data_IF_608575472171
#
_entry.id   IF_608575472171
#
_cell.length_a   1.000
_cell.length_b   1.000
_cell.length_c   1.000
_cell.angle_alpha   90.00
_cell.angle_beta   90.00
_cell.angle_gamma   90.00
#
_symmetry.space_group_name_H-M   'P 1'
#
loop_
_entity.id
_entity.type
_entity.pdbx_description
1 polymer ?
#
# COMPACT_ATOMS: atom_id res chain seq x y z
N UNK A 1 23.26 -8.90 -10.39
CA UNK A 1 22.60 -8.40 -8.96
C UNK A 1 23.86 -7.70 -8.02
N UNK A 2 24.37 -8.96 -7.90
CA UNK A 2 25.59 -8.39 -6.33
C UNK A 2 26.53 -7.06 -7.00
N UNK A 3 27.00 -7.13 -8.67
CA UNK A 3 27.30 -5.97 -8.72
C UNK A 3 26.82 -4.92 -8.96
N UNK A 4 25.70 -4.75 -8.71
CA UNK A 4 24.63 -3.84 -8.72
C UNK A 4 24.79 -3.01 -7.01
N UNK A 5 24.41 -4.02 -6.43
CA UNK A 5 24.14 -4.20 -4.98
C UNK A 5 25.71 -3.17 -4.66
N UNK A 6 26.80 -3.65 -4.75
CA UNK A 6 27.88 -2.97 -4.76
C UNK A 6 28.23 -1.80 -4.79
N UNK A 7 27.47 -1.13 -6.14
CA UNK A 7 27.39 0.65 -6.95
C UNK A 7 26.43 1.36 -6.59
N UNK A 8 25.76 0.64 -5.41
CA UNK A 8 24.38 1.63 -4.67
C UNK A 8 25.01 2.43 -4.03
N UNK A 9 26.30 1.80 -3.17
CA UNK A 9 26.83 2.81 -2.18
C UNK A 9 27.91 3.33 -2.28
N UNK A 10 28.72 3.46 -4.03
CA UNK A 10 29.31 4.54 -4.46
C UNK A 10 28.52 5.61 -4.67
N UNK A 11 27.39 5.57 -5.02
CA UNK A 11 26.74 6.62 -5.44
C UNK A 11 26.31 7.60 -4.00
N UNK A 12 26.98 8.87 -3.60
CA UNK A 12 26.87 9.58 -3.12
C UNK A 12 25.71 9.75 -2.61
N UNK A 13 24.51 10.74 -3.90
CA UNK A 13 23.32 10.86 -3.94
C UNK A 13 22.50 9.41 -2.99
N UNK A 14 22.38 8.74 -4.19
CA UNK A 14 21.87 7.24 -3.78
C UNK A 14 21.85 6.97 -2.30
N UNK A 15 23.13 6.75 -1.69
CA UNK A 15 23.22 6.61 -1.21
C UNK A 15 22.51 7.32 0.41
N UNK A 16 22.81 8.86 0.14
CA UNK A 16 22.18 9.82 1.02
C UNK A 16 20.21 9.46 1.06
N UNK A 17 19.92 9.63 -0.53
CA UNK A 17 18.36 9.13 -0.48
C UNK A 17 18.08 8.00 0.53
N UNK A 18 18.80 6.83 0.62
CA UNK A 18 18.36 5.84 1.43
C UNK A 18 18.98 5.50 2.60
N UNK A 19 20.01 6.48 3.29
CA UNK A 19 19.96 6.73 4.23
C UNK A 19 18.79 7.50 5.38
N UNK A 20 18.66 8.46 4.50
CA UNK A 20 17.61 9.20 4.93
C UNK A 20 15.98 8.77 4.78
N UNK A 21 16.06 7.76 4.19
CA UNK A 21 14.60 6.85 4.09
C UNK A 21 14.86 5.82 4.81
N UNK A 22 15.12 5.15 6.03
CA UNK A 22 16.00 4.51 6.98
C UNK A 22 16.04 5.29 8.03
N UNK A 23 16.63 6.09 8.46
CA UNK A 23 16.22 7.57 9.50
C UNK A 23 14.98 7.69 9.60
N UNK A 24 13.85 8.04 8.87
CA UNK A 24 13.08 8.19 8.57
C UNK A 24 11.60 6.93 8.77
N UNK A 25 12.47 6.05 8.57
CA UNK A 25 11.48 4.26 8.95
C UNK A 25 11.82 4.29 10.15
N UNK A 26 13.53 4.58 10.70
CA UNK A 26 13.57 4.52 12.52
C UNK A 26 12.92 5.44 13.25
N UNK A 27 12.92 6.75 12.78
CA UNK A 27 12.20 7.33 13.60
C UNK A 27 10.87 7.45 13.62
N UNK A 28 9.63 6.64 12.94
CA UNK A 28 8.39 6.26 12.56
C UNK A 28 8.70 5.04 13.80
N UNK A 29 9.84 4.05 13.88
CA UNK A 29 9.26 3.01 14.83
C UNK A 29 9.74 3.67 16.41
N UNK A 30 10.38 4.28 16.46
CA UNK A 30 10.70 4.77 17.65
C UNK A 30 9.15 5.69 18.21
N UNK A 31 8.45 6.34 17.59
CA UNK A 31 7.16 6.60 17.77
C UNK A 31 6.11 6.03 17.76
N UNK A 32 6.39 4.73 17.30
CA UNK A 32 5.41 3.03 18.01
C UNK A 32 5.82 2.76 18.84
N UNK A 33 6.51 3.40 19.83
CA UNK A 33 6.71 2.54 21.06
C UNK A 33 6.19 3.84 22.70
N UNK A 34 6.34 4.98 21.86
CA UNK A 34 5.82 6.15 22.81
C UNK A 34 4.18 5.91 23.46
N UNK A 35 3.94 5.89 24.66
CA UNK A 35 2.99 5.29 24.84
C UNK A 35 1.80 6.40 24.81
N UNK A 36 0.48 6.67 24.50
CA UNK A 36 -0.45 7.50 24.58
C UNK A 36 -0.72 7.78 26.07
N UNK A 37 -0.42 9.28 26.67
CA UNK A 37 -0.90 9.52 28.17
C UNK A 37 -2.22 8.87 28.92
N UNK A 38 -2.73 7.91 29.83
CA UNK A 38 -3.49 7.70 30.30
C UNK A 38 -3.96 6.28 30.22
N UNK A 39 -3.62 5.90 29.41
CA UNK A 39 -3.84 4.24 28.72
C UNK A 39 -3.07 3.11 29.86
N UNK A 40 -3.26 2.43 30.85
CA UNK A 40 -2.86 1.11 30.90
C UNK A 40 -1.94 0.50 29.69
N UNK A 41 -0.74 0.30 29.44
CA UNK A 41 -0.18 -0.38 28.04
C UNK A 41 -0.34 -2.39 28.59
N UNK A 42 -0.50 -2.71 29.78
CA UNK A 42 -0.02 -3.47 29.94
C UNK A 42 -1.64 -4.37 29.82
N UNK A 43 -2.33 -3.45 30.69
CA UNK A 43 -3.72 -4.16 31.04
C UNK A 43 -4.54 -4.57 29.23
N UNK A 44 -3.98 -3.41 28.24
CA UNK A 44 -4.60 -3.47 27.15
C UNK A 44 -3.65 -4.60 25.93
N UNK A 45 -2.64 -4.45 26.48
CA UNK A 45 -1.71 -5.65 25.72
C UNK A 45 -1.86 -7.03 26.29
N UNK A 46 -2.58 -7.65 27.31
CA UNK A 46 -3.52 -8.91 27.82
C UNK A 46 -5.07 -8.69 27.25
N UNK A 47 -5.69 -7.69 26.75
CA UNK A 47 -7.20 -7.22 26.08
C UNK A 47 -6.50 -8.13 24.32
N UNK A 48 -5.08 -7.57 23.83
CA UNK A 48 -5.10 -7.84 22.66
C UNK A 48 -4.64 -9.10 22.78
N UNK A 49 -3.86 -9.90 23.94
CA UNK A 49 -3.69 -11.00 22.87
C UNK A 49 -4.86 -12.51 23.25
N UNK A 50 -5.63 -11.89 23.54
CA UNK A 50 -6.91 -13.18 23.52
C UNK A 50 -7.76 -12.74 22.28
N UNK A 51 -7.74 -11.40 21.31
CA UNK A 51 -7.99 -10.72 20.28
C UNK A 51 -7.51 -11.19 19.06
N UNK A 52 -6.20 -11.70 18.84
CA UNK A 52 -5.65 -12.12 17.75
C UNK A 52 -6.74 -13.29 16.76
N UNK A 53 -6.57 -12.49 15.42
CA UNK A 53 -7.74 -13.29 14.97
C UNK A 53 -8.87 -12.16 14.16
N UNK A 54 -9.23 -11.42 15.11
CA UNK A 54 -10.38 -10.19 14.86
C UNK A 54 -9.99 -8.84 13.62
N UNK A 55 -10.82 -8.62 13.70
CA UNK A 55 -10.42 -6.62 12.99
C UNK A 55 -9.78 -5.87 13.45
N UNK A 56 -9.38 -5.98 14.88
CA UNK A 56 -8.33 -5.35 15.37
C UNK A 56 -6.96 -5.75 15.39
N UNK A 57 -6.94 -7.66 15.56
CA UNK A 57 -5.58 -7.77 14.67
C UNK A 57 -4.72 -7.34 13.65
N UNK A 58 -5.91 -7.37 13.11
CA UNK A 58 -5.64 -7.06 11.52
C UNK A 58 -5.25 -5.54 11.55
N UNK A 59 -5.68 -4.77 12.28
CA UNK A 59 -5.25 -3.34 12.27
C UNK A 59 -4.22 -2.98 12.88
N UNK A 60 -4.07 -3.45 14.22
CA UNK A 60 -2.96 -3.92 14.81
C UNK A 60 -1.38 -4.26 13.55
N UNK A 61 -1.91 -5.38 12.63
CA UNK A 61 -0.57 -5.66 11.79
C UNK A 61 -0.22 -4.71 10.97
N UNK A 62 -0.88 -3.67 10.49
CA UNK A 62 -0.46 -2.38 9.85
C UNK A 62 -0.19 -1.27 10.15
N UNK A 63 -0.65 -1.08 11.90
CA UNK A 63 0.35 -0.46 12.56
C UNK A 63 1.80 -0.78 13.28
N UNK A 64 2.09 -2.31 12.58
CA UNK A 64 3.06 -2.44 13.29
C UNK A 64 2.90 -2.72 15.03
N UNK A 65 2.23 -3.05 15.47
CA UNK A 65 1.75 -3.11 17.14
C UNK A 65 1.59 -1.69 17.74
N UNK A 66 1.17 -0.97 17.14
CA UNK A 66 1.30 0.23 17.72
C UNK A 66 0.12 0.59 18.37
N UNK A 67 -1.28 -0.54 17.68
CA UNK A 67 -2.71 -0.11 18.56
C UNK A 67 -2.72 -0.81 19.76
N UNK A 68 -1.69 -1.75 20.24
CA UNK A 68 -1.89 -2.91 21.01
C UNK A 68 -0.93 -2.09 22.23
N UNK A 69 -0.39 -1.70 22.03
CA UNK A 69 0.71 -0.90 22.83
C UNK A 69 -0.12 0.40 23.16
N UNK A 70 -1.69 0.97 22.52
CA UNK A 70 -1.81 2.63 22.47
C UNK A 70 -1.03 3.27 22.14
N UNK A 71 -0.12 3.55 21.19
CA UNK A 71 0.97 4.87 21.17
C UNK A 71 0.52 5.68 20.35
N UNK A 72 0.93 6.73 20.52
CA UNK A 72 0.34 8.06 19.48
C UNK A 72 0.57 7.70 18.12
N UNK A 73 0.90 6.33 17.60
CA UNK A 73 1.00 6.25 16.38
C UNK A 73 -0.40 4.93 16.28
N UNK A 74 -0.89 5.09 17.41
CA UNK A 74 -2.18 3.91 17.50
C UNK A 74 -3.25 3.89 16.05
N UNK A 75 -3.43 5.29 15.74
CA UNK A 75 -4.18 5.24 13.92
C UNK A 75 -3.41 4.76 13.29
N UNK A 76 -2.10 5.07 12.99
CA UNK A 76 -0.97 4.49 12.22
C UNK A 76 -1.63 5.62 10.66
N UNK A 77 -1.34 5.23 9.66
CA UNK A 77 -1.80 6.04 8.36
C UNK A 77 -3.09 5.57 7.49
N UNK A 78 -3.71 4.73 8.90
CA UNK A 78 -5.32 4.73 8.01
C UNK A 78 -6.37 5.92 7.68
N UNK A 79 -6.43 6.58 8.41
CA UNK A 79 -6.53 8.34 8.19
C UNK A 79 -6.18 8.57 6.95
N UNK A 80 -5.10 8.62 6.28
CA UNK A 80 -4.53 9.46 5.51
C UNK A 80 -4.98 8.68 4.10
N UNK A 81 -5.07 6.95 4.49
CA UNK A 81 -5.33 6.15 3.06
C UNK A 81 -6.98 6.19 3.20
N UNK A 82 -7.65 6.97 4.01
CA UNK A 82 -9.40 6.57 3.87
C UNK A 82 -9.42 8.25 3.25
N UNK A 83 -8.78 9.28 3.69
CA UNK A 83 -9.08 10.32 3.31
C UNK A 83 -8.28 10.51 1.49
N UNK A 84 -7.49 10.09 1.44
CA UNK A 84 -6.74 9.62 -0.38
C UNK A 84 -7.99 8.93 -1.24
N UNK A 85 -8.97 7.90 -0.04
CA UNK A 85 -9.67 7.30 -1.27
C UNK A 85 -10.76 8.06 -1.62
N UNK A 86 -11.27 9.03 -0.42
CA UNK A 86 -12.48 9.92 -1.25
C UNK A 86 -12.14 10.93 -1.55
N UNK A 87 -11.03 11.29 -1.81
CA UNK A 87 -10.70 12.18 -2.88
C UNK A 87 -10.41 11.81 -3.97
N UNK A 88 -10.19 10.62 -4.32
CA UNK A 88 -9.86 9.75 -5.25
C UNK A 88 -11.12 9.36 -6.09
N UNK A 89 -11.98 9.38 -5.70
CA UNK A 89 -13.37 8.96 -5.72
C UNK A 89 -14.08 10.11 -6.10
N UNK A 90 -13.53 11.03 -5.31
CA UNK A 90 -14.19 12.23 -5.76
C UNK A 90 -13.56 13.09 -7.27
N UNK A 91 -12.42 12.66 -7.22
CA UNK A 91 -11.88 13.13 -8.66
C UNK A 91 -12.86 12.39 -9.95
N UNK A 92 -13.36 11.56 -9.62
CA UNK A 92 -13.89 10.79 -11.06
C UNK A 92 -15.61 11.18 -10.85
N UNK A 93 -16.34 11.47 -9.50
CA UNK A 93 -17.26 11.78 -9.60
C UNK A 93 -18.17 13.12 -9.81
N UNK A 94 -17.07 14.38 -8.70
CA UNK A 94 -17.28 15.49 -8.96
C UNK A 94 -17.03 16.41 -9.92
N UNK A 95 -16.87 16.95 -11.29
CA UNK A 95 -16.23 17.45 -12.50
C UNK A 95 -15.72 19.09 -11.65
N UNK A 96 -15.86 19.75 -10.38
CA UNK A 96 -14.91 20.36 -9.85
C UNK A 96 -13.47 20.06 -9.89
N UNK A 97 -13.99 18.97 -9.42
CA UNK A 97 -12.44 17.83 -8.59
C UNK A 97 -11.81 17.07 -9.64
N UNK A 98 -12.25 16.99 -10.45
CA UNK A 98 -11.80 16.20 -11.86
C UNK A 98 -11.15 17.20 -12.55
N UNK A 99 -11.33 18.94 -12.90
CA UNK A 99 -10.92 19.79 -13.49
C UNK A 99 -9.75 20.20 -12.98
N UNK A 100 -9.61 20.14 -11.63
CA UNK A 100 -8.40 20.39 -10.55
C UNK A 100 -7.24 18.91 -10.47
N UNK A 101 -7.52 18.15 -11.01
CA UNK A 101 -6.99 17.40 -11.12
C UNK A 101 -6.53 16.80 -12.87
N UNK A 102 -7.01 17.77 -13.98
CA UNK A 102 -6.14 18.03 -15.24
C UNK A 102 -5.48 19.08 -15.20
N UNK A 103 -5.37 20.31 -14.14
CA UNK A 103 -4.91 21.42 -13.87
C UNK A 103 -2.89 21.02 -13.84
N UNK A 104 -2.82 19.90 -14.02
CA UNK A 104 -1.00 19.50 -13.67
C UNK A 104 -0.99 19.37 -12.53
N UNK A 105 0.44 19.65 -12.20
CA UNK A 105 1.22 20.12 -10.74
C UNK A 105 0.48 20.83 -9.87
N UNK A 106 -0.01 22.21 -10.14
CA UNK A 106 -0.61 22.99 -9.30
C UNK A 106 -2.08 22.85 -8.50
N UNK A 107 -3.01 21.64 -9.63
CA UNK A 107 -4.09 21.02 -9.29
C UNK A 107 -3.60 19.50 -8.18
N UNK A 108 -3.04 19.20 -8.43
CA UNK A 108 -2.46 18.17 -7.69
C UNK A 108 -1.97 18.28 -6.08
N UNK A 109 -1.20 19.38 -6.29
CA UNK A 109 -0.80 20.14 -5.08
C UNK A 109 -1.82 20.38 -3.87
N UNK A 110 -2.98 21.05 -4.63
CA UNK A 110 -4.56 21.14 -4.42
C UNK A 110 -5.35 19.80 -3.78
N UNK A 111 -5.23 19.12 -4.61
CA UNK A 111 -5.52 17.81 -4.15
C UNK A 111 -5.24 16.91 -3.12
N UNK A 112 -3.77 17.27 -2.63
CA UNK A 112 -2.95 17.16 -1.68
C UNK A 112 -3.34 17.71 0.00
N UNK A 113 -3.16 18.71 -0.47
CA UNK A 113 -3.71 20.04 0.30
C UNK A 113 -5.08 19.60 1.06
N UNK A 114 -6.54 19.10 0.23
CA UNK A 114 -7.42 18.80 0.99
C UNK A 114 -7.23 17.35 1.20
N UNK A 115 -6.10 16.36 0.68
CA UNK A 115 -6.32 14.87 1.46
C UNK A 115 -5.57 15.51 3.00
N UNK A 116 -4.60 15.88 3.23
CA UNK A 116 -3.86 16.25 4.13
C UNK A 116 -5.28 16.85 5.57
N UNK A 117 -6.18 18.22 4.84
CA UNK A 117 -7.33 18.62 5.73
C UNK A 117 -8.32 17.24 5.93
N UNK A 118 -8.68 16.43 5.13
CA UNK A 118 -9.42 15.38 5.11
C UNK A 118 -8.59 14.31 6.35
N UNK A 119 -7.34 13.87 6.50
CA UNK A 119 -6.81 13.16 6.80
C UNK A 119 -6.83 13.79 8.30
N UNK A 120 -6.72 15.03 8.65
CA UNK A 120 -7.18 15.57 10.25
C UNK A 120 -8.43 15.51 11.09
N UNK A 121 -9.80 15.79 9.97
CA UNK A 121 -11.18 15.52 10.40
C UNK A 121 -10.96 14.10 10.25
N UNK A 122 -10.74 12.96 10.08
CA UNK A 122 -10.91 11.80 9.83
C UNK A 122 -10.27 11.25 11.25
N UNK A 123 -9.09 11.53 11.29
CA UNK A 123 -7.98 11.34 12.70
C UNK A 123 -8.75 11.75 13.76
N UNK A 124 -9.56 13.05 13.98
CA UNK A 124 -10.01 13.00 15.02
C UNK A 124 -11.30 12.09 15.24
N UNK A 125 -12.40 11.74 14.58
CA UNK A 125 -13.41 11.32 14.18
C UNK A 125 -13.11 9.77 14.95
N UNK A 126 -11.84 8.93 14.30
CA UNK A 126 -11.70 7.89 14.34
C UNK A 126 -10.69 7.77 15.99
N UNK A 127 -10.20 8.94 16.19
CA UNK A 127 -9.75 9.11 17.61
C UNK A 127 -10.53 9.32 18.90
N UNK A 128 -11.78 9.78 18.44
CA UNK A 128 -12.78 10.11 19.16
C UNK A 128 -13.41 8.10 19.28
N UNK A 129 -13.76 7.82 18.33
CA UNK A 129 -14.16 6.45 18.70
C UNK A 129 -13.29 5.38 19.25
N UNK A 130 -11.99 5.19 19.21
CA UNK A 130 -10.79 4.82 19.95
C UNK A 130 -11.04 5.24 21.39
N UNK A 131 -11.06 6.50 21.89
CA UNK A 131 -11.11 7.21 22.82
C UNK A 131 -12.65 6.73 23.82
N UNK A 132 -13.42 7.20 23.50
CA UNK A 132 -14.82 6.26 23.88
C UNK A 132 -14.57 4.62 23.89
N UNK A 133 -14.21 4.35 22.95
CA UNK A 133 -14.43 2.37 23.16
C UNK A 133 -13.11 2.15 24.28
N UNK A 134 -12.12 2.48 24.56
CA UNK A 134 -10.94 2.66 25.87
C UNK A 134 -11.68 2.60 27.36
N UNK A 135 -12.74 4.08 27.11
CA UNK A 135 -13.46 3.90 28.12
C UNK A 135 -13.93 2.64 28.75
N UNK A 136 -14.25 2.13 27.54
CA UNK A 136 -15.71 0.61 28.36
C UNK A 136 -14.73 -0.47 28.08
N UNK A 137 -13.97 -0.66 27.72
CA UNK A 137 -12.49 -1.83 27.65
C UNK A 137 -12.10 -2.44 28.92
N UNK A 138 -12.47 -3.51 29.57
CA UNK A 138 -11.40 -3.70 30.55
C UNK A 138 -10.77 -5.44 30.06
N UNK A 139 -9.87 -5.14 30.70
CA UNK A 139 -8.86 -6.32 31.15
C UNK A 139 -9.50 -7.43 31.75
N UNK A 140 -8.95 -8.56 30.90
CA UNK A 140 -9.30 -10.49 31.33
C UNK A 140 -9.64 -10.63 32.59
N UNK A 141 -9.02 -9.88 33.18
CA UNK A 141 -9.16 -9.48 35.11
C UNK A 141 -10.31 -8.76 35.70
N UNK A 142 -11.19 -8.09 35.02
CA UNK A 142 -11.53 -6.76 34.99
C UNK A 142 -11.21 -5.28 35.44
N UNK A 143 -9.82 -5.48 35.62
CA UNK A 143 -9.43 -3.84 35.54
C UNK A 143 -9.52 -3.39 33.93
N UNK A 144 -9.50 -2.17 34.76
CA UNK A 144 -9.73 -0.80 33.43
C UNK A 144 -8.93 -0.46 32.76
N UNK A 145 -9.19 -0.26 31.21
CA UNK A 145 -7.70 0.06 30.49
C UNK A 145 -8.00 1.49 30.52
N UNK A 146 -8.54 2.08 31.26
CA UNK A 146 -8.10 3.69 31.79
C UNK A 146 -8.68 3.42 32.67
N UNK A 147 -8.23 4.00 33.95
CA UNK A 147 -7.78 4.17 35.34
C UNK A 147 -8.37 5.71 35.36
N UNK A 148 -8.40 6.30 34.77
CA UNK A 148 -8.80 7.90 35.37
C UNK A 148 -9.95 8.26 33.44
N UNK A 149 -11.15 8.08 33.90
CA UNK A 149 -12.19 7.99 33.08
C UNK A 149 -12.53 9.24 32.94
N UNK A 150 -13.16 9.97 31.65
CA UNK A 150 -14.00 11.55 31.44
C UNK A 150 -13.32 11.73 30.55
N UNK A 151 -13.77 13.31 30.02
CA UNK A 151 -13.92 14.16 28.85
C UNK A 151 -12.13 14.35 28.98
N UNK A 152 -11.63 14.50 30.15
CA UNK A 152 -10.02 14.96 29.38
C UNK A 152 -9.52 14.09 29.12
N UNK A 153 -9.90 12.87 29.02
CA UNK A 153 -9.09 11.58 28.88
C UNK A 153 -9.05 11.27 27.22
N UNK A 154 -10.56 11.55 26.86
CA UNK A 154 -11.05 11.87 25.27
C UNK A 154 -10.51 12.86 24.34
N UNK A 155 -10.07 14.14 25.25
CA UNK A 155 -9.43 15.37 24.48
C UNK A 155 -8.08 15.00 24.51
N UNK A 156 -7.14 14.29 25.32
CA UNK A 156 -5.93 14.23 25.17
C UNK A 156 -5.43 13.20 24.78
N UNK A 157 -6.72 12.07 24.47
CA UNK A 157 -6.50 11.06 23.40
C UNK A 157 -6.54 11.54 22.34
N UNK A 158 -7.44 12.18 21.62
CA UNK A 158 -7.94 12.71 20.35
C UNK A 158 -6.65 13.29 20.01
N UNK A 159 -6.12 14.94 20.79
CA UNK A 159 -4.77 15.78 20.10
C UNK A 159 -3.96 14.98 19.90
N UNK A 160 -3.57 13.73 20.76
CA UNK A 160 -2.10 12.66 20.97
C UNK A 160 -2.42 11.77 19.73
N UNK A 161 -3.17 11.36 19.32
CA UNK A 161 -3.74 10.50 17.72
C UNK A 161 -3.90 11.49 17.05
N UNK A 162 -4.11 12.30 16.47
CA UNK A 162 -4.27 13.17 15.62
C UNK A 162 -2.85 14.00 15.51
N UNK A 163 -2.12 14.22 16.51
CA UNK A 163 -0.91 15.05 16.42
C UNK A 163 0.14 13.80 15.86
N UNK A 164 -0.31 12.40 16.31
CA UNK A 164 0.90 11.44 15.84
C UNK A 164 0.31 10.97 14.13
N UNK A 165 -0.87 10.78 13.67
CA UNK A 165 -1.30 10.94 12.70
C UNK A 165 -0.90 11.63 11.73
N UNK A 166 -0.47 13.31 12.03
CA UNK A 166 -0.34 14.18 10.83
C UNK A 166 1.00 14.23 11.27
N UNK A 167 1.93 13.38 11.84
CA UNK A 167 3.40 13.63 12.15
C UNK A 167 3.77 11.80 11.11
N UNK A 168 2.76 11.15 10.92
CA UNK A 168 2.96 9.99 10.19
C UNK A 168 3.11 10.11 8.88
N UNK A 169 2.23 11.02 8.70
CA UNK A 169 2.21 11.85 7.09
C UNK A 169 2.86 12.86 6.59
N UNK A 170 3.41 13.31 7.25
CA UNK A 170 4.78 14.35 7.30
C UNK A 170 5.92 13.39 7.03
N UNK A 171 6.24 12.40 7.49
CA UNK A 171 7.14 11.67 7.63
C UNK A 171 7.10 10.93 5.84
N UNK A 172 5.62 10.62 6.02
CA UNK A 172 5.49 10.00 4.50
C UNK A 172 5.76 10.41 3.35
N UNK A 173 5.32 11.95 3.45
CA UNK A 173 5.32 12.89 2.42
C UNK A 173 7.17 13.06 2.56
N UNK A 174 7.85 13.46 3.45
CA UNK A 174 9.42 13.62 3.19
C UNK A 174 9.98 12.51 3.18
N UNK A 175 10.23 11.19 3.19
CA UNK A 175 10.08 9.70 2.38
C UNK A 175 9.97 10.02 0.90
N UNK A 176 8.96 10.25 0.36
CA UNK A 176 8.39 10.48 -0.67
C UNK A 176 9.66 11.45 -1.79
N UNK A 177 9.50 12.84 -1.26
CA UNK A 177 9.82 13.63 -1.77
C UNK A 177 11.86 13.71 -1.77
N UNK A 178 11.90 13.35 -0.72
CA UNK A 178 13.91 13.16 0.03
C UNK A 178 14.37 12.13 -0.68
N UNK A 179 13.30 11.13 -0.40
CA UNK A 179 13.99 9.64 -0.14
C UNK A 179 14.34 8.44 -1.06
N UNK A 180 13.80 7.34 -1.38
CA UNK A 180 13.24 6.43 -2.31
C UNK A 180 11.91 5.77 -2.12
N UNK A 181 11.11 5.73 -2.87
CA UNK A 181 9.96 5.16 -2.74
C UNK A 181 8.87 5.50 -2.56
N UNK A 182 7.58 4.92 -2.67
CA UNK A 182 6.51 5.42 -1.66
C UNK A 182 6.51 5.43 -0.23
N UNK A 183 7.33 6.77 0.48
CA UNK A 183 6.85 6.99 1.39
C UNK A 183 6.13 6.36 2.26
N UNK A 184 4.72 6.12 2.13
CA UNK A 184 3.29 6.26 2.60
C UNK A 184 3.10 4.34 3.00
N UNK A 185 3.61 3.88 1.79
CA UNK A 185 3.85 2.47 1.40
C UNK A 185 5.21 1.81 2.20
N UNK A 186 5.82 2.79 2.28
CA UNK A 186 7.25 2.14 3.24
C UNK A 186 6.88 2.28 4.38
N UNK A 187 5.56 3.27 5.19
CA UNK A 187 5.44 3.10 6.81
C UNK A 187 4.98 1.74 6.72
N UNK A 188 3.85 1.80 5.98
CA UNK A 188 2.81 0.51 6.33
C UNK A 188 4.17 -0.92 5.96
N UNK A 189 4.85 -1.11 5.07
CA UNK A 189 5.55 -1.98 5.15
C UNK A 189 6.58 -2.11 6.22
N UNK A 190 7.26 -1.23 6.42
CA UNK A 190 7.94 -1.46 8.02
C UNK A 190 7.13 -1.76 9.37
N UNK A 191 5.79 -1.70 9.18
CA UNK A 191 5.11 -1.78 10.17
C UNK A 191 4.75 -3.24 10.34
N UNK A 192 4.52 -3.83 8.84
CA UNK A 192 4.35 -4.83 8.82
C UNK A 192 5.67 -6.18 8.85
N UNK A 193 6.80 -5.66 8.55
CA UNK A 193 7.82 -6.16 8.87
C UNK A 193 8.28 -6.68 10.12
N UNK A 194 8.03 -5.12 11.14
CA UNK A 194 8.01 -5.41 12.39
C UNK A 194 7.47 -6.26 13.16
N UNK A 195 6.58 -6.59 12.98
CA UNK A 195 5.97 -8.10 13.50
C UNK A 195 6.22 -9.57 13.15
N UNK A 196 7.42 -9.77 12.11
CA UNK A 196 7.98 -10.96 11.73
C UNK A 196 8.84 -11.12 12.75
N UNK A 197 10.24 -10.64 13.46
CA UNK A 197 10.06 -11.68 14.24
C UNK A 197 9.40 -11.88 15.32
N UNK A 198 8.49 -11.31 15.82
CA UNK A 198 7.35 -11.53 16.98
C UNK A 198 6.66 -13.09 16.48
N UNK A 199 6.50 -13.33 14.99
CA UNK A 199 5.42 -14.34 14.51
C UNK A 199 6.06 -15.45 14.40
N UNK A 200 7.82 -14.96 14.18
CA UNK A 200 9.04 -16.67 14.13
C UNK A 200 9.14 -16.96 15.16
N UNK A 201 8.99 -15.93 16.63
CA UNK A 201 9.68 -16.53 17.85
C UNK A 201 7.90 -17.21 18.18
N UNK A 202 6.94 -17.06 18.30
CA UNK A 202 5.82 -18.10 18.43
C UNK A 202 5.58 -18.97 17.50
N UNK A 203 6.24 -18.87 16.59
CA UNK A 203 6.01 -20.02 15.93
C UNK A 203 6.62 -21.15 16.15
N UNK A 204 8.42 -20.93 16.66
CA UNK A 204 9.31 -21.94 17.57
C UNK A 204 8.25 -22.15 19.17
N UNK A 205 7.82 -20.90 19.56
CA UNK A 205 7.05 -21.52 20.83
C UNK A 205 5.68 -22.61 20.52
N UNK A 206 5.46 -22.27 19.94
CA UNK A 206 4.50 -23.48 19.24
C UNK A 206 4.56 -25.01 18.76
N UNK A 207 5.97 -24.56 18.09
CA UNK A 207 6.29 -26.16 17.72
C UNK A 207 7.16 -26.64 19.22
N UNK A 208 7.90 -26.03 20.07
CA UNK A 208 8.16 -26.39 21.61
C UNK A 208 7.55 -27.34 22.32
N UNK A 209 5.96 -26.54 21.98
CA UNK A 209 5.09 -26.89 22.70
C UNK A 209 4.01 -27.91 22.22
N UNK A 210 4.85 -28.68 21.24
CA UNK A 210 4.12 -29.85 20.36
C UNK A 210 2.83 -29.81 19.44
N UNK A 211 2.20 -28.19 19.94
CA UNK A 211 1.09 -28.06 19.14
C UNK A 211 1.35 -27.83 17.65
N UNK A 212 2.43 -27.49 17.02
CA UNK A 212 2.91 -27.29 15.68
C UNK A 212 3.83 -28.79 15.32
N UNK A 213 3.76 -29.83 13.99
CA UNK A 213 4.63 -30.77 14.18
C UNK A 213 5.72 -30.30 12.75
N UNK A 214 6.82 -30.34 12.59
CA UNK A 214 7.80 -30.28 11.75
C UNK A 214 7.32 -30.07 10.49
N UNK A 215 6.39 -31.45 9.63
CA UNK A 215 5.91 -31.54 8.49
C UNK A 215 5.35 -30.07 8.46
N UNK A 216 4.45 -29.76 9.29
CA UNK A 216 3.02 -28.66 9.16
C UNK A 216 4.20 -27.35 9.24
N UNK A 217 5.18 -27.28 9.27
CA UNK A 217 5.80 -25.99 9.44
C UNK A 217 6.67 -26.00 8.14
N UNK A 218 7.36 -26.93 7.93
CA UNK A 218 7.97 -27.03 6.42
C UNK A 218 6.67 -26.84 5.04
N UNK A 219 5.25 -27.51 5.34
CA UNK A 219 4.84 -27.24 4.84
C UNK A 219 4.06 -25.60 4.26
N UNK A 220 4.24 -24.88 5.32
CA UNK A 220 4.05 -23.41 6.01
C UNK A 220 4.79 -23.23 5.10
N UNK A 221 6.05 -22.93 4.80
CA UNK A 221 7.34 -22.49 4.78
C UNK A 221 7.20 -22.45 3.16
N UNK A 222 7.08 -24.00 2.67
CA UNK A 222 6.93 -23.98 1.10
C UNK A 222 5.69 -23.35 0.55
N UNK A 223 4.68 -23.21 1.39
CA UNK A 223 3.40 -22.47 0.55
C UNK A 223 3.89 -21.08 0.84
N UNK A 224 4.65 -20.60 1.75
CA UNK A 224 4.67 -18.95 1.64
C UNK A 224 5.99 -18.80 0.22
N UNK A 225 6.83 -19.74 0.33
CA UNK A 225 7.58 -19.71 -0.75
C UNK A 225 6.77 -19.84 -2.23
N UNK A 226 6.40 -20.81 -2.45
CA UNK A 226 5.63 -20.70 -3.44
C UNK A 226 4.41 -19.44 -3.55
N UNK A 227 3.81 -18.62 -2.64
CA UNK A 227 2.91 -17.64 -3.10
C UNK A 227 3.63 -15.93 -3.07
N UNK A 228 4.82 -16.06 -2.31
CA UNK A 228 5.83 -15.21 -3.01
C UNK A 228 6.58 -15.16 -4.29
N UNK A 229 6.45 -16.61 -4.71
CA UNK A 229 7.43 -16.53 -6.31
C UNK A 229 5.97 -16.12 -7.41
N UNK A 230 4.87 -16.63 -6.73
CA UNK A 230 3.82 -16.04 -7.22
C UNK A 230 3.31 -14.53 -7.60
N UNK A 231 3.38 -14.34 -6.22
CA UNK A 231 3.15 -12.58 -6.53
C UNK A 231 4.62 -11.87 -7.47
N UNK A 232 5.91 -12.12 -7.27
CA UNK A 232 6.96 -11.72 -7.97
C UNK A 232 6.57 -11.90 -9.51
N UNK A 233 6.37 -13.23 -9.85
CA UNK A 233 5.93 -13.37 -11.06
C UNK A 233 4.58 -12.89 -11.44
N UNK A 234 3.65 -12.48 -10.58
CA UNK A 234 2.49 -11.89 -11.58
C UNK A 234 3.24 -10.22 -11.26
N UNK A 235 3.47 -9.52 -10.81
CA UNK A 235 3.99 -8.15 -10.37
C UNK A 235 4.88 -7.50 -11.65
N UNK A 236 5.25 -8.65 -12.06
CA UNK A 236 6.96 -8.53 -12.96
C UNK A 236 6.36 -9.00 -14.55
N UNK A 237 5.30 -9.45 -14.26
CA UNK A 237 4.09 -9.62 -15.64
C UNK A 237 3.77 -8.50 -16.58
N UNK A 238 4.28 -8.30 -18.09
CA UNK A 238 3.82 -7.62 -18.67
C UNK A 238 3.27 -7.71 -19.74
N UNK A 239 2.37 -7.62 -20.24
CA UNK A 239 2.04 -7.65 -21.88
C UNK A 239 2.89 -6.43 -22.74
N UNK A 240 3.56 -6.29 -23.53
CA UNK A 240 3.75 -5.63 -24.65
C UNK A 240 3.45 -5.65 -26.21
N UNK A 241 2.79 -4.25 -25.96
CA UNK A 241 1.94 -4.28 -27.56
C UNK A 241 2.95 -3.35 -27.68
N UNK A 242 3.20 -4.05 -29.54
CA UNK A 242 4.20 -3.79 -30.51
C UNK A 242 2.98 -2.06 -30.55
N UNK A 243 4.48 -1.13 -30.74
CA UNK A 243 4.22 0.37 -31.72
C UNK A 243 5.12 0.24 -32.49
N UNK A 244 4.79 0.40 -34.01
CA UNK A 244 5.90 0.76 -35.23
C UNK A 244 5.36 2.55 -35.61
N UNK A 245 6.39 3.15 -35.42
CA UNK A 245 6.99 4.24 -36.39
C UNK A 245 7.50 4.70 -37.39
N UNK A 246 6.32 5.14 -38.39
CA UNK A 246 6.73 5.25 -39.46
C UNK A 246 8.36 6.46 -39.68
N UNK A 247 9.14 4.84 -40.73
CA UNK A 247 10.29 5.79 -41.85
C UNK A 247 9.95 6.65 -42.38
N UNK A 248 10.88 7.81 -41.41
CA UNK A 248 11.10 9.35 -42.26
C UNK A 248 12.32 9.11 -43.08
N UNK A 249 12.34 9.45 -44.22
CA UNK A 249 13.48 9.72 -45.22
C UNK A 249 13.96 11.09 -44.91
N UNK A 250 14.77 11.45 -44.88
CA UNK A 250 15.39 12.86 -45.13
C UNK A 250 16.53 13.06 -45.77
N UNK A 251 16.91 12.94 -47.37
CA UNK A 251 17.45 12.85 -47.94
C UNK A 251 18.04 11.33 -48.13
N UNK A 252 19.84 11.33 -48.11
CA UNK A 252 20.11 9.74 -47.93
C UNK A 252 20.14 9.00 -46.61
N UNK A 253 19.25 9.73 -45.72
CA UNK A 253 19.59 8.84 -44.26
C UNK A 253 17.54 8.81 -44.08
N UNK A 254 18.08 7.65 -43.52
CA UNK A 254 16.52 6.62 -43.02
C UNK A 254 16.72 7.54 -41.50
N UNK A 255 15.71 7.59 -41.13
CA UNK A 255 15.47 8.27 -39.58
C UNK A 255 14.23 7.34 -39.36
N UNK A 256 14.08 6.28 -38.19
CA UNK A 256 13.38 6.26 -37.70
C UNK A 256 12.77 4.40 -38.56
N UNK A 257 11.59 4.31 -38.02
CA UNK A 257 10.97 2.33 -38.32
C UNK A 257 11.55 1.50 -37.48
N UNK A 258 12.08 2.21 -35.96
CA UNK A 258 12.01 1.34 -34.50
C UNK A 258 10.67 0.84 -34.15
N UNK A 259 10.46 -0.13 -34.04
CA UNK A 259 9.65 -0.83 -33.61
C UNK A 259 9.51 -0.38 -31.58
N UNK A 260 9.09 -0.32 -31.26
CA UNK A 260 8.85 0.34 -30.03
C UNK A 260 7.94 -0.67 -29.15
N UNK A 261 7.79 -0.91 -27.52
CA UNK A 261 7.14 -1.86 -27.43
C UNK A 261 5.83 -0.66 -26.15
N UNK A 262 4.66 -0.90 -25.98
CA UNK A 262 4.02 -0.30 -24.71
C UNK A 262 3.90 -1.56 -23.72
N UNK A 263 4.66 -1.45 -22.68
CA UNK A 263 4.56 -2.57 -21.56
C UNK A 263 3.20 -2.07 -20.77
N UNK A 264 2.50 -2.68 -20.56
CA UNK A 264 1.22 -2.82 -19.61
C UNK A 264 1.06 -3.94 -18.78
N UNK A 265 1.44 -3.84 -17.66
CA UNK A 265 1.39 -4.89 -16.58
C UNK A 265 0.20 -5.38 -16.07
N UNK A 266 0.37 -6.85 -16.07
CA UNK A 266 -0.53 -7.25 -15.39
C UNK A 266 -1.58 -6.97 -14.48
N UNK A 267 -0.62 -6.34 -13.11
CA UNK A 267 -1.31 -5.88 -12.28
C UNK A 267 -0.74 -4.80 -12.11
N UNK A 268 -1.89 -3.66 -13.00
CA UNK A 268 -1.77 -1.99 -13.07
C UNK A 268 -2.12 -1.25 -11.83
N UNK A 269 -3.17 -1.84 -10.90
CA UNK A 269 -3.23 -1.12 -9.60
C UNK A 269 -2.23 -1.48 -8.64
N UNK A 270 -1.08 -2.85 -8.66
CA UNK A 270 -0.18 -2.86 -7.77
C UNK A 270 -1.19 -2.88 -6.61
N UNK A 271 -0.06 -2.92 -5.10
CA UNK A 271 -0.75 -3.42 -3.72
C UNK A 271 -1.91 -2.25 -3.01
N UNK A 272 -2.35 -1.09 -4.22
CA UNK A 272 -3.30 -0.44 -3.51
C UNK A 272 -4.94 -1.07 -3.26
N UNK A 273 -5.62 -1.76 -4.23
CA UNK A 273 -6.79 -2.21 -3.71
C UNK A 273 -6.78 -2.82 -2.81
N UNK A 274 -6.21 -3.60 -2.54
CA UNK A 274 -6.30 -4.89 -1.27
C UNK A 274 -5.87 -3.60 0.13
N UNK A 275 -5.43 -2.33 0.50
CA UNK A 275 -5.49 -1.72 1.40
C UNK A 275 -6.58 -0.63 1.43
N UNK A 276 -7.04 -0.24 -0.06
CA UNK A 276 -8.33 0.43 -0.18
C UNK A 276 -9.28 -0.76 0.52
N UNK A 277 -9.59 -1.78 0.24
CA UNK A 277 -10.36 -2.66 0.89
C UNK A 277 -10.77 -2.79 2.12
N UNK A 278 -9.39 -3.17 2.51
CA UNK A 278 -9.53 -3.05 3.75
C UNK A 278 -9.61 -2.01 4.70
N UNK A 279 -9.37 -0.75 4.32
CA UNK A 279 -9.82 0.14 4.69
C UNK A 279 -11.43 0.80 5.25
N UNK A 280 -11.85 0.20 3.83
CA UNK A 280 -13.37 0.94 3.65
C UNK A 280 -14.30 -0.28 4.91
N UNK A 281 -13.82 -1.96 4.65
CA UNK A 281 -14.63 -2.72 5.86
C UNK A 281 -14.08 -2.41 7.00
N UNK A 282 -13.26 -2.09 7.49
CA UNK A 282 -12.76 -1.83 9.03
C UNK A 282 -13.84 -0.40 9.41
N UNK A 283 -14.18 0.65 8.59
CA UNK A 283 -15.02 1.61 8.89
C UNK A 283 -16.08 1.56 9.48
N UNK A 284 -16.89 -0.04 9.24
CA UNK A 284 -18.35 -0.22 10.26
C UNK A 284 -17.94 -0.33 11.27
N UNK A 285 -16.64 -1.27 10.93
CA UNK A 285 -16.46 -1.44 12.73
C UNK A 285 -16.09 -0.56 13.46
N UNK A 286 -15.06 0.99 12.90
CA UNK A 286 -14.58 1.42 13.84
C UNK A 286 -16.18 2.98 14.21
N UNK A 287 -17.24 2.85 13.73
CA UNK A 287 -17.99 2.94 13.64
C UNK A 287 -19.05 2.45 14.54
N UNK A 288 -18.87 1.11 14.83
CA UNK A 288 -20.41 0.49 15.48
C UNK A 288 -19.58 0.45 17.13
N UNK A 289 -18.26 0.91 16.99
CA UNK A 289 -17.50 1.18 18.54
C UNK A 289 -17.79 3.04 19.16
N UNK A 290 -18.52 3.79 18.19
CA UNK A 290 -19.00 5.35 18.56
C UNK A 290 -20.34 4.82 18.96
N UNK A 291 -21.54 4.05 18.26
CA UNK A 291 -22.52 4.44 17.91
C UNK A 291 -23.11 3.15 18.84
N UNK A 292 -24.26 3.05 20.06
CA UNK A 292 -24.66 1.70 20.19
C UNK A 292 -25.65 1.23 20.13
N UNK A 293 -26.05 1.16 19.08
CA UNK A 293 -27.20 0.68 18.43
C UNK A 293 -26.86 -0.90 17.53
N UNK A 294 -27.97 -1.33 18.23
CA UNK A 294 -27.81 -3.37 17.95
C UNK A 294 -27.43 -3.44 16.68
N UNK A 295 -27.99 -3.04 15.68
CA UNK A 295 -28.16 -3.14 14.21
C UNK A 295 -26.99 -2.74 13.43
N UNK A 296 -26.19 -1.68 14.01
CA UNK A 296 -24.85 -1.25 13.40
C UNK A 296 -24.02 -2.56 13.75
N UNK A 297 -24.25 -3.08 15.48
CA UNK A 297 -23.12 -3.91 16.32
C UNK A 297 -23.42 -5.49 15.52
N UNK A 298 -24.57 -6.05 15.03
CA UNK A 298 -25.01 -7.09 13.99
C UNK A 298 -23.95 -7.00 12.98
N UNK A 299 -23.97 -5.78 12.09
CA UNK A 299 -23.26 -5.44 10.56
C UNK A 299 -21.92 -5.80 10.91
N UNK A 300 -21.21 -4.92 11.95
CA UNK A 300 -19.83 -5.19 12.21
C UNK A 300 -19.48 -6.63 12.97
N UNK A 301 -20.40 -7.40 13.40
CA UNK A 301 -20.34 -8.64 13.09
C UNK A 301 -20.23 -9.36 12.41
N UNK A 302 -20.75 -9.33 11.72
CA UNK A 302 -21.21 -9.73 9.97
C UNK A 302 -19.70 -9.69 8.75
N UNK A 303 -19.08 -8.79 9.56
CA UNK A 303 -18.01 -7.89 9.02
C UNK A 303 -16.27 -8.53 9.63
N UNK A 304 -16.59 -9.43 10.25
CA UNK A 304 -15.35 -10.45 10.96
C UNK A 304 -14.43 -11.48 9.92
N UNK A 305 -13.20 -11.05 9.89
CA UNK A 305 -12.75 -12.32 8.95
C UNK A 305 -12.69 -13.65 9.00
N UNK A 306 -13.82 -14.27 9.97
CA UNK A 306 -13.97 -15.06 10.66
C UNK A 306 -15.20 -15.12 9.53
N UNK A 307 -16.22 -14.73 8.80
CA UNK A 307 -17.65 -14.83 8.50
C UNK A 307 -17.42 -14.79 7.11
N UNK A 308 -18.14 -15.78 5.96
CA UNK A 308 -17.61 -16.28 4.55
C UNK A 308 -18.32 -14.24 3.76
N UNK A 309 -18.74 -14.08 4.44
CA UNK A 309 -19.27 -12.60 3.95
C UNK A 309 -18.24 -11.35 3.67
N UNK A 310 -17.74 -11.47 5.03
CA UNK A 310 -16.49 -10.87 5.26
C UNK A 310 -15.35 -10.61 3.84
N UNK A 311 -15.07 -12.33 3.21
CA UNK A 311 -14.58 -12.71 2.23
C UNK A 311 -15.01 -12.68 1.05
N UNK A 312 -16.16 -12.42 0.56
CA UNK A 312 -17.13 -12.31 -0.50
C UNK A 312 -16.83 -10.56 -0.66
N UNK A 313 -17.10 -9.55 0.39
CA UNK A 313 -17.50 -8.25 -0.05
C UNK A 313 -15.75 -7.53 -0.19
N UNK A 314 -14.75 -8.57 0.61
CA UNK A 314 -13.68 -8.15 0.57
C UNK A 314 -12.82 -8.08 -0.84
N UNK A 315 -13.32 -9.27 -1.28
CA UNK A 315 -12.95 -9.54 -2.74
C UNK A 315 -13.30 -9.05 -3.76
N UNK A 316 -14.96 -8.55 -3.83
CA UNK A 316 -15.83 -7.25 -4.32
C UNK A 316 -14.87 -5.95 -4.31
N UNK A 317 -14.77 -5.63 -3.57
CA UNK A 317 -13.98 -4.38 -3.18
C UNK A 317 -12.28 -4.42 -3.79
N UNK A 318 -11.94 -5.88 -3.89
CA UNK A 318 -10.53 -5.64 -4.13
C UNK A 318 -11.06 -5.51 -5.77
N UNK A 319 -11.40 -6.52 -6.41
CA UNK A 319 -12.52 -6.31 -7.74
C UNK A 319 -12.82 -4.29 -8.35
N UNK A 320 -13.49 -4.53 -7.32
CA UNK A 320 -13.90 -2.79 -8.00
C UNK A 320 -12.63 -1.74 -8.03
N UNK A 321 -11.62 -1.89 -6.79
CA UNK A 321 -10.83 -0.87 -6.57
C UNK A 321 -9.64 -1.09 -7.72
N UNK A 322 -9.75 -2.43 -8.12
CA UNK A 322 -8.48 -2.87 -9.04
C UNK A 322 -8.66 -2.19 -10.63
N UNK A 323 -9.90 -2.09 -10.94
CA UNK A 323 -10.61 -1.34 -12.01
C UNK A 323 -10.74 0.30 -11.64
N UNK A 324 -11.14 0.56 -10.86
CA UNK A 324 -11.26 2.04 -10.47
C UNK A 324 -10.41 2.48 -10.44
N UNK A 325 -9.35 2.08 -9.63
CA UNK A 325 -7.65 2.42 -9.48
C UNK A 325 -6.87 2.16 -10.94
N UNK A 326 -6.91 1.44 -11.62
CA UNK A 326 -6.75 1.48 -13.17
C UNK A 326 -7.50 2.95 -14.26
N UNK A 327 -8.59 2.76 -14.24
CA UNK A 327 -9.49 3.37 -15.01
C UNK A 327 -8.62 5.25 -14.77
N UNK A 328 -8.22 5.50 -13.46
CA UNK A 328 -7.79 6.56 -12.75
C UNK A 328 -6.18 7.10 -13.29
N UNK A 329 -5.70 5.76 -13.13
CA UNK A 329 -4.51 6.31 -13.25
C UNK A 329 -3.86 5.84 -14.79
N UNK A 330 -4.50 4.95 -15.29
CA UNK A 330 -4.04 5.17 -16.92
C UNK A 330 -5.36 5.14 -17.90
N UNK A 331 -5.51 6.49 -18.86
CA UNK A 331 -6.29 6.97 -20.00
C UNK A 331 -5.91 6.53 -21.15
N UNK A 332 -6.95 5.95 -21.68
CA UNK A 332 -5.97 5.01 -23.12
C UNK A 332 -6.25 5.47 -24.62
N UNK A 333 -7.26 7.13 -24.11
CA UNK A 333 -7.51 7.91 -24.84
C UNK A 333 -6.15 8.90 -25.32
N UNK A 334 -5.65 9.52 -23.97
CA UNK A 334 -4.34 10.53 -23.93
C UNK A 334 -3.65 9.69 -24.16
N UNK A 335 -2.80 8.01 -24.18
CA UNK A 335 -2.34 7.28 -24.51
C UNK A 335 -2.22 7.00 -26.22
N UNK A 336 -3.29 7.05 -26.83
CA UNK A 336 -3.50 7.13 -28.11
C UNK A 336 -3.42 8.19 -28.71
N UNK A 337 -3.81 9.15 -28.27
CA UNK A 337 -3.71 10.14 -29.13
C UNK A 337 -1.87 10.52 -29.09
N UNK A 338 -1.09 10.29 -28.10
CA UNK A 338 -0.11 11.00 -28.04
C UNK A 338 1.25 9.91 -28.84
N UNK A 339 0.66 8.32 -28.65
CA UNK A 339 0.87 7.84 -30.21
C UNK A 339 0.93 8.26 -31.62
N UNK A 340 -0.26 8.37 -31.54
CA UNK A 340 -0.39 9.44 -32.73
C UNK A 340 -0.11 10.16 -33.36
N UNK A 341 0.56 11.15 -32.34
CA UNK A 341 1.26 12.79 -32.30
C UNK A 341 2.33 12.16 -32.87
N UNK A 342 2.98 11.15 -32.30
CA UNK A 342 4.30 10.78 -32.47
C UNK A 342 4.53 9.88 -33.87
N UNK A 343 3.73 9.67 -34.47
CA UNK A 343 3.63 9.21 -35.64
C UNK A 343 3.84 7.54 -35.51
N UNK A 344 3.22 6.91 -34.50
CA UNK A 344 3.12 5.60 -33.77
C UNK A 344 2.08 5.16 -34.13
N UNK A 345 1.84 3.54 -34.67
CA UNK A 345 0.35 3.17 -34.58
C UNK A 345 0.34 1.47 -34.42
N UNK A 346 -0.40 0.75 -33.81
CA UNK A 346 -0.24 -0.44 -33.38
C UNK A 346 -0.85 -1.06 -35.19
N UNK A 347 0.21 -2.28 -35.31
CA UNK A 347 -0.06 -3.09 -36.60
C UNK A 347 -1.70 -3.88 -36.14
N UNK A 348 -2.40 -3.30 -37.59
CA UNK A 348 -3.44 -3.77 -37.54
C UNK A 348 -4.81 -2.89 -37.29
N UNK A 349 -4.38 -2.06 -36.37
CA UNK A 349 -5.18 -0.79 -35.73
C UNK A 349 -5.02 0.26 -36.57
N UNK A 350 -6.15 1.48 -36.69
CA UNK A 350 -6.28 2.44 -36.51
C UNK A 350 -5.58 3.14 -35.98
N UNK A 351 -4.54 4.24 -36.53
CA UNK A 351 -4.66 5.31 -35.74
C UNK A 351 -5.55 6.12 -34.65
N UNK A 352 -5.66 6.44 -32.93
CA UNK A 352 -6.89 7.21 -33.07
C UNK A 352 -7.50 6.76 -31.89
N UNK A 353 -9.17 6.95 -32.41
CA UNK A 353 -10.21 5.99 -31.38
C UNK A 353 -9.89 4.35 -30.95
N UNK A 354 -9.94 3.74 -32.32
CA UNK A 354 -9.82 2.42 -32.62
C UNK A 354 -8.80 1.99 -31.51
N UNK A 355 -7.19 2.22 -31.79
CA UNK A 355 -5.91 2.70 -30.62
C UNK A 355 -6.93 2.21 -29.08
N UNK A 356 -7.04 3.60 -29.11
CA UNK A 356 -7.60 3.50 -27.42
C UNK A 356 -8.70 2.24 -27.40
N UNK A 357 -9.89 1.90 -28.59
CA UNK A 357 -10.75 0.93 -27.50
C UNK A 357 -9.84 -0.25 -27.99
N UNK A 358 -8.72 -0.51 -28.54
CA UNK A 358 -7.61 -2.00 -28.35
C UNK A 358 -6.95 -1.82 -27.03
N UNK A 359 -6.45 -0.51 -26.93
CA UNK A 359 -5.91 -0.40 -25.91
C UNK A 359 -6.56 -0.79 -23.98
N UNK A 360 -8.19 0.06 -24.24
CA UNK A 360 -8.97 -0.13 -23.50
C UNK A 360 -9.42 -1.70 -23.15
N UNK A 361 -9.40 -2.22 -24.29
CA UNK A 361 -9.60 -3.72 -24.19
C UNK A 361 -8.68 -4.86 -23.58
N UNK A 362 -7.59 -4.58 -24.11
CA UNK A 362 -6.45 -5.47 -23.69
C UNK A 362 -6.00 -5.13 -22.31
N UNK A 363 -6.06 -3.58 -21.39
CA UNK A 363 -6.16 -3.26 -20.21
C UNK A 363 -7.36 -3.87 -19.16
N UNK A 364 -8.21 -3.96 -19.60
CA UNK A 364 -9.69 -4.31 -19.21
C UNK A 364 -9.64 -6.11 -18.63
N UNK A 365 -9.07 -6.71 -19.91
CA UNK A 365 -8.85 -7.67 -19.47
C UNK A 365 -7.49 -7.88 -18.86
N UNK A 366 -6.04 -7.66 -18.71
CA UNK A 366 -5.46 -7.15 -17.59
C UNK A 366 -6.01 -7.04 -16.15
N UNK A 367 -6.36 -6.35 -15.88
CA UNK A 367 -6.80 -5.83 -14.84
C UNK A 367 -8.20 -6.77 -13.97
N UNK A 368 -8.78 -7.66 -15.01
CA UNK A 368 -9.38 -8.56 -14.95
C UNK A 368 -8.68 -9.92 -13.80
N UNK A 369 -7.89 -10.54 -14.57
CA UNK A 369 -6.98 -11.22 -14.37
C UNK A 369 -5.85 -10.53 -13.04
N UNK A 370 -5.42 -9.63 -13.19
CA UNK A 370 -4.75 -9.04 -11.99
C UNK A 370 -5.87 -8.91 -10.90
N UNK A 371 -6.62 -8.16 -10.76
CA UNK A 371 -7.96 -8.37 -9.65
C UNK A 371 -7.83 -10.40 -9.21
N UNK A 372 -8.51 -10.97 -9.96
CA UNK A 372 -8.49 -12.60 -9.67
C UNK A 372 -7.21 -13.12 -8.78
N UNK A 373 -6.05 -12.50 -9.31
CA UNK A 373 -4.74 -12.83 -8.56
C UNK A 373 -4.66 -12.22 -7.41
N UNK A 374 -4.93 -10.71 -7.44
CA UNK A 374 -4.86 -10.71 -6.17
C UNK A 374 -5.68 -10.84 -4.84
N UNK A 375 -6.89 -11.52 -5.34
CA UNK A 375 -8.16 -11.59 -4.31
C UNK A 375 -7.50 -13.16 -4.01
N UNK A 376 -7.47 -14.18 -4.64
CA UNK A 376 -7.15 -15.42 -4.47
C UNK A 376 -5.46 -14.98 -3.35
N UNK A 377 -4.79 -14.04 -3.89
CA UNK A 377 -3.58 -14.00 -2.59
C UNK A 377 -3.64 -13.60 -1.13
N UNK A 378 -5.01 -12.84 -1.32
CA UNK A 378 -5.33 -11.86 -0.44
C UNK A 378 -6.07 -13.17 0.62
N UNK A 379 -7.24 -14.10 -0.20
CA UNK A 379 -8.24 -14.40 1.13
C UNK A 379 -7.47 -15.89 1.23
N UNK A 380 -6.42 -16.94 0.45
CA UNK A 380 -5.77 -17.69 0.75
C UNK A 380 -5.04 -17.88 2.16
N UNK A 381 -4.74 -16.58 2.93
CA UNK A 381 -4.03 -17.16 4.11
C UNK A 381 -5.29 -17.22 5.11
N UNK A 382 -6.15 -16.46 4.77
CA UNK A 382 -7.73 -16.70 5.47
C UNK A 382 -8.23 -18.00 5.07
N UNK A 383 -8.40 -18.03 4.42
CA UNK A 383 -8.57 -19.52 4.63
C UNK A 383 -7.58 -21.19 4.81
N UNK A 384 -6.43 -20.43 5.22
CA UNK A 384 -5.41 -21.63 5.43
C UNK A 384 -5.77 -21.47 7.11
N UNK A 385 -5.40 -20.16 7.53
CA UNK A 385 -5.98 -19.70 9.22
C UNK A 385 -7.14 -20.79 9.64
N UNK A 386 -8.16 -20.58 8.75
CA UNK A 386 -9.48 -21.16 9.20
C UNK A 386 -10.14 -22.71 9.53
N UNK A 387 -8.86 -23.42 8.39
CA UNK A 387 -8.93 -24.76 8.10
C UNK A 387 -7.86 -25.52 9.02
N UNK A 388 -6.15 -24.73 8.90
CA UNK A 388 -5.53 -25.72 10.18
C UNK A 388 -5.07 -25.00 11.09
N UNK A 389 -5.71 -23.95 11.66
CA UNK A 389 -5.36 -23.41 12.94
C UNK A 389 -3.80 -23.07 13.19
N UNK A 390 -3.53 -22.54 11.51
CA UNK A 390 -1.88 -22.48 11.72
C UNK A 390 -1.76 -20.75 12.18
N UNK A 391 -0.96 -20.54 13.29
CA UNK A 391 -0.50 -19.16 13.71
C UNK A 391 -0.02 -18.30 12.41
N UNK A 392 -0.63 -18.23 11.48
CA UNK A 392 -0.28 -17.02 10.32
C UNK A 392 -0.57 -15.57 10.76
N UNK A 393 0.62 -15.36 11.24
CA UNK A 393 0.49 -13.79 11.23
C UNK A 393 0.40 -13.05 10.39
N UNK A 394 0.53 -13.48 8.98
CA UNK A 394 0.81 -12.77 7.50
C UNK A 394 -0.21 -13.13 6.78
N UNK A 395 -1.22 -12.31 7.01
CA UNK A 395 -2.32 -11.95 5.87
C UNK A 395 -1.92 -11.67 4.65
N UNK A 396 -2.48 -12.45 3.85
CA UNK A 396 -1.94 -12.25 2.48
C UNK A 396 -1.67 -10.78 1.70
N UNK A 397 -2.70 -10.17 2.33
CA UNK A 397 -2.42 -8.62 2.34
C UNK A 397 -0.90 -7.89 2.47
N UNK A 398 -0.90 -8.59 3.78
CA UNK A 398 0.80 -7.93 4.17
C UNK A 398 1.81 -8.73 3.54
N UNK A 399 1.79 -10.03 3.24
CA UNK A 399 2.99 -10.72 1.68
C UNK A 399 2.79 -10.22 0.61
N UNK A 400 1.78 -9.32 -0.19
CA UNK A 400 1.55 -8.64 -1.28
C UNK A 400 2.16 -7.08 -1.48
N UNK A 401 1.94 -6.54 0.25
CA UNK A 401 2.21 -5.39 0.04
C UNK A 401 4.11 -5.66 0.22
N UNK A 402 4.59 -6.17 1.32
CA UNK A 402 5.85 -6.46 1.63
C UNK A 402 6.41 -7.29 -0.07
N UNK A 403 5.88 -7.36 -0.51
CA UNK A 403 6.42 -8.09 -1.80
C UNK A 403 6.58 -7.04 -2.98
N UNK A 404 5.02 -6.76 -3.18
CA UNK A 404 5.02 -4.83 -4.05
C UNK A 404 5.67 -4.19 -3.57
N UNK A 405 5.96 -3.42 -2.55
CA UNK A 405 6.69 -2.39 -2.08
C UNK A 405 8.32 -2.60 -2.76
N UNK A 406 8.39 -4.05 -1.99
CA UNK A 406 9.65 -4.16 -1.94
C UNK A 406 10.18 -3.99 -3.78
N UNK A 407 9.48 -4.54 -4.72
CA UNK A 407 9.91 -4.58 -5.97
C UNK A 407 9.40 -3.25 -6.38
N UNK A 408 8.92 -2.53 -5.97
CA UNK A 408 8.72 -1.16 -6.37
C UNK A 408 10.00 -0.15 -6.02
N UNK A 409 10.51 -0.59 -4.70
CA UNK A 409 11.56 0.42 -4.10
C UNK A 409 13.02 0.15 -5.06
N UNK A 410 12.97 -0.97 -5.17
CA UNK A 410 13.71 -1.95 -6.03
C UNK A 410 14.05 -1.42 -7.76
N UNK A 411 13.31 -1.42 -8.15
CA UNK A 411 12.47 -1.16 -9.45
C UNK A 411 13.29 0.51 -9.43
N UNK A 412 12.57 1.73 -8.73
CA UNK A 412 13.08 2.46 -8.53
C UNK A 412 14.99 3.23 -8.24
N UNK A 413 15.19 2.55 -7.19
CA UNK A 413 16.40 2.53 -7.22
C UNK A 413 17.54 1.99 -8.31
N UNK A 414 16.83 0.62 -9.11
CA UNK A 414 17.33 0.54 -10.67
C UNK A 414 17.25 1.60 -11.47
N UNK A 415 16.15 2.31 -11.45
CA UNK A 415 16.03 3.38 -12.23
C UNK A 415 17.21 4.68 -12.14
N UNK A 416 17.00 5.14 -10.91
CA UNK A 416 18.27 6.02 -10.55
C UNK A 416 19.64 5.54 -10.89
N UNK A 417 19.99 3.97 -10.62
CA UNK A 417 21.40 3.90 -11.25
C UNK A 417 21.31 4.07 -12.76
N UNK A 418 20.83 3.26 -13.40
CA UNK A 418 20.72 3.70 -15.26
C UNK A 418 20.79 5.34 -15.24
N UNK A 419 19.90 5.65 -14.77
CA UNK A 419 19.92 7.23 -15.20
C UNK A 419 21.23 7.81 -15.07
N UNK A 420 22.09 7.94 -13.66
CA UNK A 420 23.41 8.03 -13.61
C UNK A 420 24.58 7.54 -14.36
N UNK A 421 24.14 6.06 -15.01
CA UNK A 421 25.01 5.42 -15.46
C UNK A 421 25.27 6.46 -16.85
N UNK A 422 24.39 6.38 -17.76
CA UNK A 422 24.19 7.60 -18.36
C UNK A 422 24.85 8.57 -18.38
N UNK A 423 24.47 9.80 -17.48
CA UNK A 423 24.97 10.76 -17.15
C UNK A 423 26.79 10.55 -16.77
N UNK A 424 27.51 9.45 -16.05
CA UNK A 424 28.91 9.44 -16.69
C UNK A 424 29.52 8.97 -17.67
N UNK A 425 28.53 8.08 -18.46
CA UNK A 425 29.26 8.20 -19.95
C UNK A 425 29.46 9.22 -20.96
N UNK A 426 28.23 10.68 -21.02
CA UNK A 426 28.38 11.95 -20.94
C UNK A 426 29.30 13.05 -20.86
N UNK A 427 29.42 12.89 -20.05
CA UNK A 427 30.54 13.38 -19.11
C UNK A 427 32.26 13.27 -19.36
N UNK A 428 32.23 11.91 -20.24
CA UNK A 428 33.39 11.15 -20.38
C UNK A 428 33.47 11.43 -22.17
N UNK A 429 32.67 12.50 -22.99
CA UNK A 429 32.77 12.39 -24.61
C UNK A 429 33.01 13.71 -24.42
N UNK A 430 34.19 14.00 -24.38
CA UNK A 430 34.71 15.46 -25.56
C UNK A 430 34.49 15.45 -27.33
N UNK A 431 33.04 15.74 -27.69
CA UNK A 431 32.76 15.71 -28.76
C UNK A 431 34.06 16.74 -29.32
N UNK A 432 34.92 16.59 -29.84
CA UNK A 432 35.85 17.33 -30.69
C UNK A 432 34.88 17.74 -31.72
N UNK A 433 34.64 18.63 -31.90
CA UNK A 433 34.03 19.32 -32.95
C UNK A 433 35.20 19.24 -34.06
N UNK A 434 34.29 18.82 -35.31
CA UNK A 434 35.30 18.57 -36.94
C UNK A 434 35.40 20.22 -37.76
N UNK A 435 36.28 20.95 -36.37
CA UNK A 435 37.11 21.74 -37.31
C UNK A 435 38.53 21.88 -36.76
N UNK A 436 39.08 21.44 -38.01
CA UNK A 436 40.49 21.80 -37.44
C UNK A 436 41.32 20.99 -38.47
#
# INVERSE_FOLDING_TARGET
MISSIQNIFNIPELRRRILFTLGMLAVYRVGCHVPTPGVDAQVLAKFFEGTQGTLLGLVSAFTGGALERMTVFALGIMPYISASIILQLLTVVFEPVERLSKEGEQGRKTITKWTRYGTIVLSVIQGAGIAVGLQTMRGPAGELVVPNQGMGFILLTIITLTAGTAFIMWLGEQITERGIGNGISLIIFAGIVANMPSAIINSIRLFNTGELTIFLILLILAVMVAVVAAIIFMERGQRRVPIHYAKRVVGMRNYGGQTSHLPLKVNMSGVIPPIFASSIIMFPATVANLVDVPWVQTVAAMMTPDHWLYNVFFVAFIIFFCYFYTAVTFNPVDVAENIKKQGGYIPGVRPGKATSEHIDTVLSRLTFAGAIYVSAVCVLPTILIGQFNVPFYFGGTSLLIIVGVGLDTASQIEAHLISRSYEGFMKGVTIKGRRG
#
